data_IF_356765885902
#
_entry.id   IF_356765885902
#
_cell.length_a   1.000
_cell.length_b   1.000
_cell.length_c   1.000
_cell.angle_alpha   90.00
_cell.angle_beta   90.00
_cell.angle_gamma   90.00
#
_symmetry.space_group_name_H-M   'P 1'
#
loop_
_entity.id
_entity.type
_entity.pdbx_description
1 polymer ?
#
# COMPACT_ATOMS: atom_id res chain seq x y z
N UNK A 1 41.95 12.95 28.72
CA UNK A 1 43.33 13.27 28.03
C UNK A 1 43.48 15.07 28.60
N UNK A 2 42.70 16.15 28.64
CA UNK A 2 42.93 17.49 28.76
C UNK A 2 42.91 17.74 30.25
N UNK A 3 42.26 16.63 31.10
CA UNK A 3 42.00 17.58 32.63
C UNK A 3 43.04 16.93 33.67
N UNK A 4 44.00 16.81 33.02
CA UNK A 4 45.43 16.32 33.87
C UNK A 4 46.63 16.74 33.15
N UNK A 5 46.38 18.32 32.41
CA UNK A 5 47.00 19.30 32.31
C UNK A 5 46.48 20.26 32.57
N UNK A 6 47.42 21.47 33.03
CA UNK A 6 46.95 23.10 33.53
C UNK A 6 46.44 23.53 32.04
N UNK A 7 45.76 23.65 31.32
CA UNK A 7 44.83 24.08 30.26
C UNK A 7 43.62 24.34 30.76
N UNK A 8 43.78 25.77 30.66
CA UNK A 8 41.88 26.25 30.76
C UNK A 8 41.03 26.16 30.07
N UNK A 9 39.81 26.21 29.95
CA UNK A 9 38.57 25.42 29.02
C UNK A 9 38.59 26.29 27.66
N UNK A 10 39.43 27.52 27.90
CA UNK A 10 39.27 28.09 26.16
C UNK A 10 40.25 27.69 25.40
N UNK A 11 41.37 27.46 26.04
CA UNK A 11 42.56 26.56 25.28
C UNK A 11 42.34 25.56 24.55
N UNK A 12 41.42 24.57 25.51
CA UNK A 12 40.55 23.21 25.20
C UNK A 12 39.90 23.48 23.83
N UNK A 13 38.55 24.18 24.18
CA UNK A 13 38.21 24.88 22.93
C UNK A 13 38.56 25.10 21.75
N UNK A 14 39.72 26.25 21.77
CA UNK A 14 40.65 26.53 21.07
C UNK A 14 41.74 25.40 19.90
N UNK A 15 41.96 24.01 20.90
CA UNK A 15 42.47 23.15 20.37
C UNK A 15 41.57 21.75 19.23
N UNK A 16 40.48 22.16 20.29
CA UNK A 16 38.95 20.91 19.70
C UNK A 16 38.03 21.81 19.18
N UNK A 17 38.76 23.20 18.53
CA UNK A 17 37.84 24.11 17.31
C UNK A 17 36.60 24.10 17.99
N UNK A 18 35.64 23.86 18.98
CA UNK A 18 34.62 24.26 19.66
C UNK A 18 34.39 25.62 20.49
N UNK A 19 32.59 25.70 20.41
CA UNK A 19 33.05 26.70 21.61
C UNK A 19 33.36 26.74 22.83
N UNK A 20 33.81 27.61 23.77
CA UNK A 20 34.19 27.35 24.61
C UNK A 20 32.69 27.20 26.30
N UNK A 21 31.64 27.47 25.53
CA UNK A 21 30.13 27.49 26.07
C UNK A 21 30.10 25.61 26.01
N UNK A 22 30.70 25.12 25.13
CA UNK A 22 30.35 23.51 25.13
C UNK A 22 31.24 23.03 25.62
N UNK A 23 32.32 23.30 25.96
CA UNK A 23 33.67 22.53 27.47
C UNK A 23 32.57 22.60 28.66
N UNK A 24 32.73 24.27 28.61
CA UNK A 24 32.06 24.59 29.87
C UNK A 24 30.37 23.87 30.11
N UNK A 25 29.40 23.85 29.30
CA UNK A 25 28.19 22.68 29.69
C UNK A 25 28.26 21.61 29.56
N UNK A 26 29.71 20.71 28.80
CA UNK A 26 29.86 19.49 29.14
C UNK A 26 30.63 19.29 30.48
N UNK A 27 31.54 19.78 30.78
CA UNK A 27 32.03 19.33 32.18
C UNK A 27 31.15 19.90 33.12
N UNK A 28 30.39 20.85 33.08
CA UNK A 28 29.35 21.13 33.95
C UNK A 28 28.17 19.56 34.40
N UNK A 29 28.30 19.45 33.17
CA UNK A 29 27.14 18.08 32.97
C UNK A 29 27.35 16.79 33.22
N UNK A 30 28.80 16.27 33.39
CA UNK A 30 28.85 15.14 32.81
C UNK A 30 30.34 14.79 33.86
N UNK A 31 31.03 16.10 34.22
CA UNK A 31 32.32 15.97 35.31
C UNK A 31 31.86 15.46 36.62
N UNK A 32 32.64 14.36 37.26
CA UNK A 32 32.44 13.61 38.48
C UNK A 32 33.35 14.88 39.74
N UNK A 33 33.19 14.63 40.80
CA UNK A 33 34.37 15.14 41.43
C UNK A 33 35.90 14.63 41.56
N UNK A 34 35.65 13.41 40.86
CA UNK A 34 37.13 12.95 41.08
C UNK A 34 37.44 13.51 39.69
N UNK A 35 37.26 14.13 38.74
CA UNK A 35 37.54 14.52 37.25
C UNK A 35 36.71 14.70 36.35
N UNK A 36 36.97 14.61 34.88
CA UNK A 36 36.04 14.30 33.89
C UNK A 36 36.74 13.00 33.36
N UNK A 37 35.91 11.61 33.45
CA UNK A 37 36.08 10.84 32.45
C UNK A 37 35.24 10.56 31.08
N UNK A 38 35.65 10.34 30.26
CA UNK A 38 34.64 11.03 28.56
C UNK A 38 34.17 9.19 28.94
N UNK A 39 34.37 8.22 29.19
CA UNK A 39 33.50 6.92 29.29
C UNK A 39 32.14 7.17 30.16
N UNK A 40 32.60 7.62 31.18
CA UNK A 40 31.70 7.96 32.06
C UNK A 40 30.98 9.13 32.18
N UNK A 41 31.15 10.31 31.20
CA UNK A 41 30.30 11.07 30.36
C UNK A 41 29.33 11.16 29.54
N UNK A 42 29.89 9.77 28.41
CA UNK A 42 28.88 9.17 27.53
C UNK A 42 27.76 8.67 28.39
N UNK A 43 28.29 7.33 29.47
CA UNK A 43 26.71 6.82 30.15
C UNK A 43 25.76 8.17 30.68
N UNK A 44 26.32 8.98 30.87
CA UNK A 44 25.44 9.85 31.86
C UNK A 44 25.17 11.02 30.80
N UNK A 45 24.96 11.18 29.62
CA UNK A 45 24.93 11.38 28.32
C UNK A 45 23.75 10.79 27.78
N UNK A 46 23.94 9.50 27.90
CA UNK A 46 22.67 8.35 27.16
C UNK A 46 21.64 7.82 27.98
N UNK A 47 22.38 8.06 29.35
CA UNK A 47 21.17 7.77 30.32
C UNK A 47 19.88 9.01 30.95
N UNK A 48 20.65 10.75 30.40
CA UNK A 48 19.65 11.62 30.29
C UNK A 48 18.85 11.75 29.03
N UNK A 49 19.56 11.11 28.07
CA UNK A 49 18.85 11.48 26.49
C UNK A 49 17.52 9.83 26.48
N UNK A 50 18.03 8.93 27.66
CA UNK A 50 17.10 8.05 27.53
C UNK A 50 16.00 8.33 28.91
N UNK A 51 16.38 9.39 29.79
CA UNK A 51 15.25 9.59 30.71
C UNK A 51 14.18 11.26 30.37
N UNK A 52 14.81 11.60 29.35
CA UNK A 52 14.35 12.40 28.66
C UNK A 52 12.95 12.90 29.03
N UNK A 53 12.22 13.65 29.31
CA UNK A 53 10.71 13.40 29.26
C UNK A 53 10.47 14.14 27.85
N UNK A 54 9.80 13.05 27.32
CA UNK A 54 9.27 12.88 26.19
C UNK A 54 8.29 13.25 25.59
N UNK A 55 7.50 14.45 25.26
CA UNK A 55 5.97 14.85 24.77
C UNK A 55 5.42 13.68 24.03
N UNK A 56 4.84 12.93 24.60
CA UNK A 56 4.22 11.80 24.16
C UNK A 56 2.87 12.30 23.98
N UNK A 57 2.38 12.58 22.59
CA UNK A 57 1.09 12.77 22.23
C UNK A 57 0.64 11.79 22.15
N UNK A 58 0.50 10.95 22.91
CA UNK A 58 -0.20 9.67 23.10
C UNK A 58 -1.74 9.34 24.07
N UNK A 59 -2.73 10.04 23.74
CA UNK A 59 -4.26 10.48 24.25
C UNK A 59 -4.54 8.91 24.63
N UNK A 60 -4.98 8.35 25.19
CA UNK A 60 -5.69 7.04 25.04
C UNK A 60 -6.96 7.17 24.89
N UNK A 61 -7.68 8.11 24.30
CA UNK A 61 -8.63 7.81 23.10
C UNK A 61 -8.30 7.86 21.97
N UNK A 62 -7.57 8.13 21.20
CA UNK A 62 -6.45 8.53 20.18
C UNK A 62 -5.91 7.66 19.92
N UNK A 63 -5.97 6.62 20.69
CA UNK A 63 -4.76 5.45 20.08
C UNK A 63 -6.37 4.34 20.21
N UNK A 64 -7.33 4.10 21.09
CA UNK A 64 -8.69 3.69 21.07
C UNK A 64 -8.89 3.56 19.99
N UNK A 65 -9.23 4.85 19.49
CA UNK A 65 -10.12 5.52 17.83
C UNK A 65 -9.21 4.44 16.65
N UNK A 66 -7.91 4.73 17.01
CA UNK A 66 -6.96 4.29 16.20
C UNK A 66 -7.09 3.11 15.65
N UNK A 67 -6.64 2.04 16.75
CA UNK A 67 -6.63 0.60 17.26
C UNK A 67 -8.54 0.33 16.59
N UNK A 68 -9.55 0.74 16.82
CA UNK A 68 -10.94 0.48 16.32
C UNK A 68 -10.67 0.65 14.67
N UNK A 69 -10.17 1.36 14.32
CA UNK A 69 -10.35 1.59 12.58
C UNK A 69 -9.60 0.27 12.01
N UNK A 70 -8.32 0.38 12.91
CA UNK A 70 -7.67 -0.90 12.56
C UNK A 70 -8.02 -2.42 12.23
N UNK A 71 -9.49 -2.60 13.55
CA UNK A 71 -10.01 -3.61 13.27
C UNK A 71 -10.98 -3.95 12.35
N UNK A 72 -11.54 -2.70 11.86
CA UNK A 72 -12.36 -2.53 11.06
C UNK A 72 -11.70 -2.75 9.57
N UNK A 73 -10.33 -2.52 9.39
CA UNK A 73 -9.02 -2.85 8.16
C UNK A 73 -9.17 -1.84 7.13
N UNK A 74 -9.38 -1.03 8.08
CA UNK A 74 -8.88 0.51 7.44
C UNK A 74 -7.35 0.44 6.81
N UNK A 75 -7.05 0.89 6.03
CA UNK A 75 -5.63 1.11 6.02
C UNK A 75 -5.16 2.64 7.25
N UNK A 76 -3.82 2.74 7.73
CA UNK A 76 -2.90 3.76 7.77
C UNK A 76 -2.89 5.23 7.19
N UNK A 77 -3.50 5.32 6.05
CA UNK A 77 -3.85 6.37 5.30
C UNK A 77 -5.00 6.53 5.19
N UNK A 78 -5.72 5.88 5.14
CA UNK A 78 -7.62 5.93 5.55
C UNK A 78 -7.23 6.50 6.90
N UNK A 79 -7.01 5.74 7.69
CA UNK A 79 -7.07 6.27 8.94
C UNK A 79 -6.76 7.63 9.62
N UNK A 80 -5.44 8.17 8.91
CA UNK A 80 -4.65 9.60 8.93
C UNK A 80 -5.51 10.19 8.61
N UNK A 81 -6.34 10.24 7.66
CA UNK A 81 -7.00 10.99 6.52
C UNK A 81 -8.33 11.58 7.18
N UNK A 82 -9.12 10.59 8.18
CA UNK A 82 -10.54 10.42 8.73
C UNK A 82 -10.22 10.78 10.39
N UNK A 83 -8.92 10.66 11.30
CA UNK A 83 -9.25 10.62 12.49
C UNK A 83 -9.04 12.05 12.90
N UNK A 84 -9.38 12.70 12.40
CA UNK A 84 -8.76 14.17 12.84
C UNK A 84 -10.15 14.42 13.28
N UNK A 85 -11.33 14.98 12.36
CA UNK A 85 -12.63 14.72 12.96
C UNK A 85 -12.78 14.38 14.28
N UNK A 86 -12.75 13.06 14.45
CA UNK A 86 -12.87 12.03 15.03
C UNK A 86 -12.23 12.05 16.78
N UNK A 87 -11.10 12.29 17.07
CA UNK A 87 -9.89 12.91 17.92
C UNK A 87 -9.48 13.93 18.13
N UNK A 88 -10.50 14.90 17.39
CA UNK A 88 -9.56 16.54 17.40
C UNK A 88 -8.31 16.65 17.56
N UNK A 89 -7.53 15.62 16.75
CA UNK A 89 -6.04 15.67 16.55
C UNK A 89 -5.49 14.64 15.20
N UNK A 90 -5.23 15.31 13.99
CA UNK A 90 -4.63 14.54 13.26
C UNK A 90 -3.32 13.71 13.45
N UNK A 91 -3.64 12.17 12.54
CA UNK A 91 -2.30 11.08 13.25
C UNK A 91 -1.50 11.22 12.18
N UNK A 92 -0.16 11.14 11.48
CA UNK A 92 0.34 10.54 10.34
C UNK A 92 0.32 9.11 10.09
N UNK A 93 0.21 8.69 8.94
CA UNK A 93 0.28 7.19 8.79
C UNK A 93 1.01 6.60 9.16
N UNK A 94 2.60 6.86 9.63
CA UNK A 94 3.49 6.81 9.72
C UNK A 94 3.61 6.99 11.15
N UNK A 95 3.34 7.39 12.00
CA UNK A 95 2.90 7.14 13.84
C UNK A 95 1.86 5.74 13.75
N UNK A 96 0.70 5.30 12.56
CA UNK A 96 0.18 4.75 12.90
C UNK A 96 0.70 3.46 12.44
N UNK A 97 1.70 3.32 11.69
CA UNK A 97 2.63 2.35 11.21
C UNK A 97 3.56 2.13 12.44
N UNK A 98 3.87 3.29 13.33
CA UNK A 98 5.00 2.99 14.47
C UNK A 98 4.03 1.99 15.73
N UNK A 99 3.08 2.76 15.94
CA UNK A 99 2.22 1.88 16.85
C UNK A 99 1.83 0.67 16.48
N UNK A 100 1.95 0.04 15.22
CA UNK A 100 1.52 -1.21 14.86
C UNK A 100 2.41 -2.25 15.06
N UNK A 101 3.98 -1.59 14.74
CA UNK A 101 5.34 -2.35 14.77
C UNK A 101 5.58 -2.60 16.14
N UNK A 102 5.41 -1.44 16.82
CA UNK A 102 5.50 -1.71 18.27
C UNK A 102 4.91 -2.49 19.42
N UNK A 103 3.44 -2.68 18.93
CA UNK A 103 2.18 -3.36 19.73
C UNK A 103 2.37 -5.10 19.03
N UNK A 104 3.40 -5.19 17.46
CA UNK A 104 4.04 -6.48 17.05
C UNK A 104 5.13 -6.81 17.83
N UNK A 105 5.66 -5.76 18.30
CA UNK A 105 6.84 -6.16 19.37
C UNK A 105 6.92 -6.85 20.37
N UNK A 106 5.35 -6.74 21.16
CA UNK A 106 4.90 -6.92 22.13
C UNK A 106 4.02 -7.97 22.52
N UNK A 107 4.01 -8.67 20.86
CA UNK A 107 3.17 -10.00 20.75
C UNK A 107 1.67 -9.39 20.46
N UNK A 108 1.58 -8.68 19.83
CA UNK A 108 -0.03 -8.24 19.37
C UNK A 108 -0.10 -8.31 18.30
N UNK A 109 -1.58 -8.09 17.57
CA UNK A 109 -1.87 -8.92 16.63
C UNK A 109 -1.96 -7.97 15.24
N UNK A 110 -2.29 -6.22 15.12
CA UNK A 110 -2.38 -4.98 14.82
C UNK A 110 -2.29 -5.27 13.16
N UNK A 111 -0.68 -6.13 13.28
CA UNK A 111 -0.12 -6.47 12.23
C UNK A 111 -1.35 -6.72 10.62
N UNK A 112 -1.69 -8.01 11.95
CA UNK A 112 -2.73 -9.20 11.23
C UNK A 112 -3.59 -8.31 10.05
N UNK A 113 -4.20 -7.05 10.36
CA UNK A 113 -5.73 -6.32 10.05
C UNK A 113 -4.95 -5.56 8.60
N UNK A 114 -3.82 -5.28 8.76
CA UNK A 114 -3.19 -4.57 7.44
C UNK A 114 -3.26 -5.34 6.45
N UNK A 115 -3.71 -4.85 4.96
CA UNK A 115 -3.49 -5.28 3.72
C UNK A 115 -2.76 -6.53 3.01
N UNK A 116 -1.78 -6.35 3.68
CA UNK A 116 -0.27 -7.52 3.26
C UNK A 116 0.15 -7.56 4.16
N UNK A 117 -0.37 -8.96 5.54
CA UNK A 117 0.17 -8.55 6.67
C UNK A 117 2.02 -9.99 6.21
N UNK A 118 1.74 -10.33 5.00
CA UNK A 118 3.16 -10.85 4.93
C UNK A 118 3.71 -10.56 3.55
N UNK A 119 5.33 -10.22 3.58
CA UNK A 119 5.99 -9.62 2.46
C UNK A 119 5.87 -10.66 1.48
N UNK A 120 5.68 -10.44 0.28
CA UNK A 120 5.46 -10.91 -0.94
C UNK A 120 7.03 -11.48 -1.32
N UNK A 121 7.11 -13.07 -1.04
CA UNK A 121 8.35 -13.30 -1.96
C UNK A 121 8.50 -12.70 -3.42
N UNK A 122 9.80 -12.75 -3.53
CA UNK A 122 10.30 -12.14 -4.94
C UNK A 122 10.57 -13.05 -5.44
N UNK A 123 10.40 -14.64 -5.54
CA UNK A 123 10.55 -15.43 -6.22
C UNK A 123 9.46 -15.51 -7.35
N UNK A 124 9.63 -14.93 -8.30
CA UNK A 124 8.66 -15.11 -9.50
C UNK A 124 9.90 -15.83 -10.43
N UNK A 125 9.80 -16.97 -10.69
CA UNK A 125 10.56 -18.20 -11.79
C UNK A 125 9.22 -17.16 -13.12
N UNK A 126 10.50 -16.74 -14.21
CA UNK A 126 9.58 -16.30 -15.21
C UNK A 126 8.75 -17.23 -15.81
N UNK A 127 7.81 -17.10 -15.69
CA UNK A 127 6.82 -17.77 -16.52
C UNK A 127 7.08 -17.65 -18.44
N UNK A 128 7.97 -18.73 -18.86
CA UNK A 128 8.46 -18.74 -20.26
C UNK A 128 6.80 -17.91 -21.02
N UNK A 129 7.19 -16.89 -22.02
CA UNK A 129 5.86 -16.97 -23.84
C UNK A 129 4.40 -17.75 -23.40
N UNK A 130 3.77 -17.26 -21.91
CA UNK A 130 3.09 -18.19 -22.31
C UNK A 130 1.53 -17.09 -22.21
N UNK A 131 1.16 -16.89 -23.89
CA UNK A 131 -0.37 -16.81 -23.89
C UNK A 131 -0.32 -15.62 -25.50
N UNK A 132 1.08 -15.13 -25.38
CA UNK A 132 0.96 -14.06 -26.67
C UNK A 132 0.40 -14.62 -28.40
N UNK A 133 -0.09 -15.79 -28.10
CA UNK A 133 -0.62 -16.35 -29.69
C UNK A 133 -2.12 -16.51 -29.33
N UNK A 134 -2.59 -16.64 -28.01
CA UNK A 134 -3.99 -17.08 -27.66
C UNK A 134 -5.22 -15.94 -27.73
N UNK A 135 -4.85 -14.94 -27.87
CA UNK A 135 -5.31 -13.47 -28.01
C UNK A 135 -5.66 -13.05 -29.49
N UNK A 136 -7.05 -13.69 -30.46
CA UNK A 136 -6.89 -13.12 -31.51
C UNK A 136 -7.18 -11.71 -32.11
N UNK A 137 -6.53 -10.94 -32.89
CA UNK A 137 -6.60 -9.49 -33.12
C UNK A 137 -6.19 -8.49 -31.60
N UNK A 138 -5.46 -8.55 -31.14
CA UNK A 138 -4.59 -8.00 -29.97
C UNK A 138 -3.84 -7.11 -30.20
N UNK A 139 -4.68 -5.84 -29.71
CA UNK A 139 -4.00 -4.62 -29.81
C UNK A 139 -3.04 -4.50 -28.97
N UNK A 140 -1.87 -4.06 -28.95
CA UNK A 140 -1.19 -3.69 -28.36
C UNK A 140 -1.19 -2.13 -27.44
N UNK A 141 -0.55 -1.93 -26.12
CA UNK A 141 -0.90 -0.77 -25.54
C UNK A 141 -0.29 0.32 -26.36
N UNK A 142 0.72 0.23 -27.37
CA UNK A 142 1.80 0.88 -27.56
C UNK A 142 0.87 1.99 -28.41
N UNK A 143 -0.65 1.21 -29.29
CA UNK A 143 -1.43 2.61 -29.78
C UNK A 143 -2.38 2.64 -28.98
N UNK A 144 -2.31 2.97 -27.59
CA UNK A 144 -3.38 3.92 -27.34
C UNK A 144 -2.61 5.46 -26.87
N UNK A 145 -3.69 6.13 -26.98
CA UNK A 145 -3.43 7.73 -27.03
C UNK A 145 -2.38 7.50 -25.50
N UNK A 146 -1.37 8.40 -25.50
CA UNK A 146 -0.55 8.45 -24.50
C UNK A 146 -1.16 9.51 -23.44
N UNK A 147 -2.63 10.54 -23.79
CA UNK A 147 -3.45 11.26 -22.97
C UNK A 147 -3.79 10.09 -21.65
N UNK A 148 -4.12 8.78 -22.01
CA UNK A 148 -4.92 8.08 -21.17
C UNK A 148 -4.01 7.68 -20.11
N UNK A 149 -3.05 7.85 -20.63
CA UNK A 149 -1.95 7.92 -18.95
C UNK A 149 -1.66 9.08 -18.27
N UNK A 150 -2.04 9.90 -18.38
CA UNK A 150 -1.95 10.91 -17.78
C UNK A 150 -3.52 11.11 -16.64
N UNK A 151 -3.90 10.22 -16.70
CA UNK A 151 -5.92 9.89 -16.02
C UNK A 151 -6.34 11.14 -15.80
N UNK A 152 -6.35 12.04 -16.70
CA UNK A 152 -7.04 13.25 -16.51
C UNK A 152 -8.97 13.17 -16.73
N UNK A 153 -9.14 12.18 -17.53
CA UNK A 153 -10.75 12.16 -17.66
C UNK A 153 -11.30 10.72 -17.48
N UNK A 154 -12.33 10.38 -16.79
CA UNK A 154 -13.11 9.65 -16.46
C UNK A 154 -13.31 9.00 -18.26
N UNK A 155 -13.66 6.89 -18.04
CA UNK A 155 -13.37 6.26 -19.08
C UNK A 155 -12.69 5.19 -19.50
N UNK A 156 -11.86 5.26 -18.27
CA UNK A 156 -10.53 4.51 -19.02
C UNK A 156 -10.42 3.46 -17.97
N UNK A 157 -11.18 1.88 -18.53
CA UNK A 157 -10.61 0.58 -17.69
C UNK A 157 -10.03 -0.30 -17.77
N UNK A 158 -9.57 -0.38 -16.45
CA UNK A 158 -8.24 -1.20 -16.38
C UNK A 158 -9.31 -3.15 -16.20
N UNK A 159 -9.00 -3.71 -16.77
CA UNK A 159 -9.53 -4.82 -16.62
C UNK A 159 -8.51 -6.49 -15.58
N UNK A 160 -8.82 -7.04 -15.06
CA UNK A 160 -8.19 -8.33 -14.77
C UNK A 160 -9.24 -9.09 -13.73
N UNK A 161 -8.52 -10.11 -13.50
CA UNK A 161 -9.03 -11.52 -12.70
C UNK A 161 -8.23 -11.58 -11.48
N UNK A 162 -8.84 -12.15 -10.29
CA UNK A 162 -9.37 -12.49 -9.57
C UNK A 162 -9.71 -14.26 -9.04
N UNK A 163 -8.76 -14.86 -9.44
CA UNK A 163 -9.07 -16.07 -9.38
C UNK A 163 -8.30 -17.31 -8.59
N UNK A 164 -9.13 -18.49 -8.18
CA UNK A 164 -8.87 -19.64 -7.37
C UNK A 164 -8.23 -20.61 -8.05
N UNK A 165 -6.99 -21.19 -8.26
CA UNK A 165 -5.81 -21.94 -8.20
C UNK A 165 -5.92 -21.88 -9.97
N UNK A 166 -6.24 -22.81 -10.51
CA UNK A 166 -5.90 -23.24 -12.32
C UNK A 166 -7.49 -22.65 -12.76
N UNK A 167 -8.30 -21.29 -12.30
CA UNK A 167 -9.15 -21.10 -13.62
C UNK A 167 -10.23 -21.89 -12.92
N UNK A 168 -10.59 -22.13 -11.75
CA UNK A 168 -11.93 -22.86 -10.98
C UNK A 168 -12.86 -22.04 -10.94
N UNK A 169 -12.94 -20.89 -10.04
CA UNK A 169 -13.52 -19.80 -9.98
C UNK A 169 -13.23 -18.27 -9.77
N UNK A 170 -13.64 -17.54 -9.72
CA UNK A 170 -13.04 -16.18 -9.49
C UNK A 170 -13.68 -15.26 -9.47
N UNK A 171 -13.27 -13.60 -9.55
CA UNK A 171 -13.79 -12.68 -9.73
C UNK A 171 -13.54 -11.95 -11.24
N UNK A 172 -14.09 -11.14 -12.01
CA UNK A 172 -13.54 -10.41 -13.26
C UNK A 172 -13.94 -9.12 -12.49
N UNK A 173 -12.74 -8.23 -12.20
CA UNK A 173 -12.96 -7.19 -11.91
C UNK A 173 -12.53 -5.76 -12.62
N UNK A 174 -13.33 -4.59 -13.00
CA UNK A 174 -12.79 -3.50 -13.85
C UNK A 174 -12.97 -2.43 -13.22
N UNK A 175 -11.61 -1.81 -13.07
CA UNK A 175 -11.37 -0.70 -12.35
C UNK A 175 -11.29 0.85 -13.03
N UNK A 176 -12.11 1.93 -12.67
CA UNK A 176 -12.05 3.23 -13.58
C UNK A 176 -10.79 3.79 -13.33
N UNK A 177 -9.94 4.31 -14.03
CA UNK A 177 -8.58 4.82 -13.92
C UNK A 177 -8.35 5.86 -12.95
N UNK A 178 -9.63 7.07 -13.05
CA UNK A 178 -9.12 8.14 -12.35
C UNK A 178 -9.88 7.76 -11.25
N UNK A 179 -11.42 7.44 -11.21
CA UNK A 179 -12.26 8.12 -9.98
C UNK A 179 -11.91 6.42 -9.36
N UNK A 180 -11.21 5.14 -9.54
CA UNK A 180 -10.67 4.26 -9.00
C UNK A 180 -12.37 3.20 -8.91
N UNK A 181 -13.15 3.55 -9.39
CA UNK A 181 -14.25 3.11 -8.93
C UNK A 181 -14.60 1.44 -9.72
N UNK A 182 -14.63 0.79 -8.21
CA UNK A 182 -14.69 -0.48 -9.18
C UNK A 182 -16.22 -1.31 -9.53
N UNK A 183 -16.16 -2.22 -10.60
CA UNK A 183 -16.89 -3.25 -10.94
C UNK A 183 -16.72 -4.48 -10.47
N UNK A 184 -17.11 -5.27 -10.12
CA UNK A 184 -16.90 -7.01 -9.89
C UNK A 184 -17.91 -7.50 -10.20
N UNK A 185 -17.67 -8.81 -10.99
CA UNK A 185 -18.60 -10.01 -11.16
C UNK A 185 -17.94 -10.91 -11.01
N UNK A 186 -18.79 -12.03 -10.17
CA UNK A 186 -18.37 -13.17 -10.21
C UNK A 186 -18.83 -14.23 -11.20
N UNK A 187 -17.09 -14.87 -11.63
CA UNK A 187 -16.96 -15.68 -12.37
C UNK A 187 -16.83 -17.67 -11.86
N UNK A 188 -17.77 -18.35 -12.76
CA UNK A 188 -17.79 -19.70 -12.07
C UNK A 188 -17.21 -20.53 -12.46
N UNK A 189 -16.33 -19.99 -13.39
CA UNK A 189 -15.09 -20.71 -14.00
C UNK A 189 -14.02 -19.49 -14.74
N UNK A 190 -13.24 -19.99 -14.99
CA UNK A 190 -12.33 -19.22 -16.04
C UNK A 190 -12.21 -19.66 -17.53
N UNK A 191 -13.92 -19.03 -17.91
CA UNK A 191 -13.65 -19.28 -19.39
C UNK A 191 -13.81 -18.30 -19.91
N UNK A 192 -13.32 -17.88 -21.43
CA UNK A 192 -13.87 -16.79 -21.95
C UNK A 192 -14.65 -16.13 -22.50
N UNK A 193 -15.67 -17.11 -23.12
CA UNK A 193 -17.22 -16.53 -23.01
C UNK A 193 -18.29 -15.82 -21.96
N UNK A 194 -17.83 -16.34 -20.61
CA UNK A 194 -18.48 -16.32 -19.19
C UNK A 194 -17.87 -14.92 -18.58
N UNK A 195 -16.62 -14.68 -18.89
CA UNK A 195 -15.32 -13.24 -19.00
C UNK A 195 -16.53 -12.33 -20.20
N UNK A 196 -16.49 -12.81 -21.33
CA UNK A 196 -17.38 -11.46 -22.00
C UNK A 196 -18.28 -11.25 -21.53
N UNK A 197 -19.53 -12.24 -21.25
CA UNK A 197 -20.68 -11.55 -20.81
C UNK A 197 -20.80 -11.25 -19.53
N UNK A 198 -19.82 -11.46 -18.76
CA UNK A 198 -19.63 -10.49 -17.36
C UNK A 198 -19.11 -8.94 -17.33
N UNK A 199 -17.96 -8.55 -18.03
CA UNK A 199 -17.98 -7.39 -18.70
C UNK A 199 -18.84 -6.51 -19.37
N UNK A 200 -19.57 -7.90 -20.38
CA UNK A 200 -20.50 -6.73 -20.71
C UNK A 200 -21.56 -6.27 -20.27
N UNK A 201 -22.23 -7.15 -19.38
CA UNK A 201 -22.63 -6.82 -17.99
C UNK A 201 -22.80 -5.92 -17.45
N UNK A 202 -21.31 -5.57 -17.09
CA UNK A 202 -20.65 -4.20 -16.10
C UNK A 202 -20.85 -3.29 -16.73
N UNK A 203 -20.81 -2.76 -18.26
CA UNK A 203 -20.18 -2.07 -18.90
C UNK A 203 -20.89 -1.32 -19.31
N UNK A 204 -22.21 -2.74 -20.12
CA UNK A 204 -23.19 -2.17 -20.76
C UNK A 204 -24.27 -0.62 -20.31
N UNK A 205 -24.18 -0.94 -18.82
CA UNK A 205 -25.20 0.46 -17.82
C UNK A 205 -24.58 1.45 -18.17
N UNK A 206 -23.00 1.77 -18.68
CA UNK A 206 -22.20 2.58 -18.34
C UNK A 206 -21.74 2.81 -20.24
N UNK A 207 -22.55 2.82 -21.26
CA UNK A 207 -22.28 2.91 -22.31
C UNK A 207 -22.10 4.27 -22.70
N UNK A 208 -20.75 4.71 -23.01
CA UNK A 208 -21.09 6.06 -23.71
C UNK A 208 -19.84 7.02 -22.59
N UNK A 209 -19.37 6.08 -21.04
CA UNK A 209 -18.63 6.40 -20.54
C UNK A 209 -17.53 6.02 -20.69
N UNK A 210 -17.49 4.77 -20.95
CA UNK A 210 -16.22 4.47 -21.36
C UNK A 210 -15.84 4.16 -22.47
N UNK A 211 -14.12 5.07 -22.82
CA UNK A 211 -13.82 5.27 -24.07
C UNK A 211 -12.74 3.76 -24.29
N UNK A 212 -12.32 3.55 -23.31
CA UNK A 212 -10.99 2.37 -23.23
C UNK A 212 -11.17 1.31 -22.63
N UNK A 213 -10.89 -0.10 -22.55
CA UNK A 213 -10.40 -0.91 -21.31
C UNK A 213 -8.73 -1.72 -21.82
N UNK A 214 -8.16 -1.73 -20.83
CA UNK A 214 -6.85 -1.84 -20.76
C UNK A 214 -7.04 -3.80 -20.10
N UNK A 215 -6.08 -4.70 -20.69
CA UNK A 215 -6.38 -6.17 -20.22
C UNK A 215 -4.48 -6.48 -20.06
N UNK A 216 -5.08 -7.58 -19.44
CA UNK A 216 -3.45 -8.68 -19.73
C UNK A 216 -3.78 -9.45 -20.86
N UNK A 217 -2.48 -10.15 -21.01
CA UNK A 217 -2.45 -11.39 -21.89
C UNK A 217 -3.55 -12.63 -21.58
N UNK A 218 -4.09 -12.81 -20.77
CA UNK A 218 -4.49 -14.11 -19.99
C UNK A 218 -6.08 -14.49 -21.12
N UNK A 219 -5.35 -15.80 -21.82
CA UNK A 219 -6.84 -16.17 -22.32
C UNK A 219 -7.84 -16.12 -22.26
N UNK A 220 -8.34 -15.85 -21.38
CA UNK A 220 -10.01 -15.92 -20.65
C UNK A 220 -9.92 -13.91 -21.23
N UNK A 221 -9.56 -13.10 -22.05
CA UNK A 221 -9.63 -12.34 -22.71
C UNK A 221 -9.51 -12.53 -24.50
N UNK A 222 -9.48 -13.46 -24.71
CA UNK A 222 -9.62 -13.92 -26.00
C UNK A 222 -10.71 -13.69 -26.50
N UNK A 223 -11.94 -13.17 -26.35
CA UNK A 223 -12.94 -12.26 -26.80
C UNK A 223 -13.40 -11.41 -26.65
N UNK A 224 -12.22 -10.50 -26.37
CA UNK A 224 -12.18 -8.96 -25.90
C UNK A 224 -12.76 -7.84 -27.51
N UNK A 225 -13.11 -8.68 -28.91
CA UNK A 225 -14.06 -8.13 -29.67
C UNK A 225 -14.77 -7.83 -29.33
N UNK A 226 -15.93 -8.58 -29.06
CA UNK A 226 -17.20 -8.48 -28.44
C UNK A 226 -17.78 -7.81 -27.30
N UNK A 227 -16.48 -7.76 -26.32
CA UNK A 227 -16.67 -6.68 -25.24
C UNK A 227 -16.74 -5.27 -25.96
N UNK A 228 -15.60 -5.10 -26.89
CA UNK A 228 -15.37 -3.62 -27.64
C UNK A 228 -16.48 -3.17 -28.24
N UNK A 229 -17.23 -4.43 -29.23
CA UNK A 229 -18.22 -4.01 -29.55
C UNK A 229 -19.39 -3.35 -29.21
N UNK A 230 -20.02 -4.83 -28.03
CA UNK A 230 -21.21 -4.05 -27.59
C UNK A 230 -20.84 -3.19 -26.20
N UNK A 231 -19.96 -2.80 -26.01
CA UNK A 231 -19.79 -1.33 -25.01
C UNK A 231 -19.36 -0.21 -26.12
N UNK A 232 -19.02 -0.38 -26.99
CA UNK A 232 -18.35 1.15 -27.92
C UNK A 232 -17.39 1.16 -27.38
N UNK A 233 -15.73 0.44 -26.56
CA UNK A 233 -15.18 0.92 -26.11
C UNK A 233 -13.83 0.57 -26.84
N UNK A 234 -12.56 1.00 -27.00
CA UNK A 234 -11.78 0.44 -27.58
C UNK A 234 -10.76 -0.98 -26.87
N UNK A 235 -10.44 -1.69 -27.04
CA UNK A 235 -9.34 -2.53 -25.81
C UNK A 235 -7.65 -2.60 -26.57
N UNK A 236 -7.17 -2.61 -25.58
CA UNK A 236 -5.64 -2.58 -25.34
C UNK A 236 -5.20 -3.54 -24.72
N UNK A 237 -3.92 -4.06 -24.93
CA UNK A 237 -3.46 -5.02 -24.06
C UNK A 237 -2.40 -4.72 -23.54
N UNK A 238 -1.95 -5.07 -22.29
CA UNK A 238 0.00 -4.17 -21.65
C UNK A 238 0.88 -5.42 -22.59
N UNK A 239 1.73 -4.62 -22.24
CA UNK A 239 3.27 -5.45 -22.69
C UNK A 239 3.22 -6.94 -21.72
N UNK A 240 3.62 -7.99 -22.75
CA UNK A 240 4.24 -9.16 -21.66
C UNK A 240 4.95 -8.93 -19.98
N UNK A 241 4.89 -8.76 -19.14
CA UNK A 241 5.47 -9.30 -17.86
C UNK A 241 5.87 -7.78 -17.70
N UNK A 242 4.73 -6.72 -18.36
CA UNK A 242 4.55 -5.33 -17.62
C UNK A 242 3.18 -4.86 -16.99
N UNK A 243 3.41 -5.83 -15.65
CA UNK A 243 2.85 -5.25 -14.70
C UNK A 243 2.32 -4.11 -13.96
N UNK A 244 2.86 -3.78 -13.88
CA UNK A 244 2.84 -1.99 -13.82
C UNK A 244 2.34 -1.02 -14.41
N UNK A 245 1.77 -1.76 -15.48
CA UNK A 245 1.07 -0.98 -17.11
C UNK A 245 -0.48 -0.63 -16.35
N UNK A 246 -1.03 -1.71 -15.42
CA UNK A 246 -2.13 -1.80 -14.64
C UNK A 246 -2.04 -1.54 -13.17
N UNK A 247 -1.47 -1.02 -12.49
CA UNK A 247 -1.02 -0.40 -11.56
C UNK A 247 -2.81 0.30 -10.39
N UNK A 248 -3.17 0.63 -11.30
CA UNK A 248 -4.40 0.13 -10.44
C UNK A 248 -5.52 -1.06 -10.44
N UNK A 249 -5.27 -1.99 -10.99
CA UNK A 249 -6.00 -3.11 -10.83
C UNK A 249 -4.88 -3.88 -9.62
N UNK A 250 -4.00 -3.88 -10.02
CA UNK A 250 -2.74 -4.39 -8.91
C UNK A 250 -3.03 -4.21 -7.71
N UNK A 251 -3.46 -2.82 -7.33
CA UNK A 251 -3.47 -2.06 -5.76
C UNK A 251 -5.12 -2.64 -5.24
N UNK A 252 -6.13 -2.29 -6.39
CA UNK A 252 -7.92 -2.84 -5.92
C UNK A 252 -7.86 -4.30 -5.88
N UNK A 253 -6.97 -5.18 -6.62
CA UNK A 253 -6.80 -6.73 -6.51
C UNK A 253 -6.36 -7.24 -5.32
N UNK A 254 -5.39 -6.45 -4.55
CA UNK A 254 -4.87 -6.68 -3.09
C UNK A 254 -5.60 -6.27 -2.26
N UNK A 255 -6.62 -5.10 -2.27
CA UNK A 255 -7.78 -4.28 -1.17
C UNK A 255 -8.46 -6.11 -1.32
N UNK A 256 -8.88 -6.86 -2.81
CA UNK A 256 -10.26 -7.77 -2.71
C UNK A 256 -9.52 -8.86 -1.73
N UNK A 257 -8.75 -9.23 -1.96
CA UNK A 257 -7.09 -10.43 -1.65
C UNK A 257 -7.48 -10.14 0.02
N UNK A 258 -7.54 -9.23 0.55
CA UNK A 258 -7.87 -9.46 1.96
C UNK A 258 -9.14 -9.82 2.59
N UNK A 259 -10.72 -9.55 2.15
CA UNK A 259 -11.46 -10.44 1.92
C UNK A 259 -11.46 -11.78 1.84
N UNK A 260 -10.72 -11.86 0.14
CA UNK A 260 -11.29 -12.95 -0.45
C UNK A 260 -9.18 -13.55 -0.50
N UNK A 261 -8.90 -14.24 0.68
CA UNK A 261 -7.47 -14.73 0.36
C UNK A 261 -7.53 -15.59 -0.89
N UNK A 262 -6.52 -16.32 -1.02
CA UNK A 262 -5.92 -16.97 -1.94
C UNK A 262 -5.87 -18.45 -1.55
N UNK A 263 -7.27 -19.24 -2.42
CA UNK A 263 -7.37 -20.23 -2.15
C UNK A 263 -9.52 -20.32 -1.96
N UNK A 264 -9.90 -19.00 -1.81
CA UNK A 264 -11.41 -18.53 -1.65
C UNK A 264 -12.07 -19.06 -3.16
N UNK A 265 -13.25 -20.08 -2.61
CA UNK A 265 -14.01 -20.69 -3.40
C UNK A 265 -15.01 -19.54 -3.84
N UNK A 266 -14.97 -19.22 -4.75
CA UNK A 266 -15.82 -17.89 -5.28
C UNK A 266 -17.50 -18.26 -5.62
N UNK A 267 -17.63 -19.42 -5.47
CA UNK A 267 -19.00 -19.92 -5.89
C UNK A 267 -19.48 -20.22 -4.74
N UNK A 268 -19.22 -19.96 -3.17
CA UNK A 268 -19.98 -19.70 -2.29
C UNK A 268 -20.26 -18.17 -1.97
N UNK A 269 -19.42 -17.30 -2.34
CA UNK A 269 -19.32 -15.78 -1.96
C UNK A 269 -20.80 -15.25 -2.33
N UNK A 270 -21.39 -14.65 -1.60
CA UNK A 270 -22.15 -13.82 -1.74
C UNK A 270 -22.54 -12.83 -2.46
N UNK A 271 -23.40 -11.73 -2.73
CA UNK A 271 -23.66 -10.56 -2.78
C UNK A 271 -23.54 -9.84 -1.59
N UNK A 272 -24.00 -10.23 -0.70
CA UNK A 272 -23.73 -9.55 0.64
C UNK A 272 -22.40 -9.89 1.31
N UNK A 273 -21.97 -11.26 1.36
CA UNK A 273 -20.27 -11.41 1.93
C UNK A 273 -19.67 -10.24 0.90
N UNK A 274 -19.85 -9.55 -0.12
CA UNK A 274 -19.29 -8.57 -0.76
C UNK A 274 -19.91 -7.27 -0.70
N UNK A 275 -20.76 -7.04 0.15
CA UNK A 275 -21.09 -5.42 0.57
C UNK A 275 -20.12 -4.83 1.90
N UNK A 276 -19.68 -5.78 2.55
CA UNK A 276 -18.84 -4.96 3.52
C UNK A 276 -17.13 -4.09 2.53
N UNK A 277 -17.23 -4.49 1.33
CA UNK A 277 -16.08 -4.31 0.71
C UNK A 277 -16.15 -2.40 0.33
N UNK A 278 -17.69 -2.46 0.09
CA UNK A 278 -18.20 -1.43 -1.02
C UNK A 278 -18.43 0.19 0.04
N UNK A 279 -17.92 -0.09 1.25
CA UNK A 279 -18.86 0.77 2.39
C UNK A 279 -17.32 1.55 2.94
N UNK A 280 -16.39 1.60 2.08
CA UNK A 280 -15.22 1.87 2.36
C UNK A 280 -13.81 1.84 1.39
#
# INVERSE_FOLDING_TARGET
MYARHDLSQRQIAGELGIHNSTVSLELRRNATSCGYDPEQAQVLSDQRRRTAWKWTKHLPSMITAVVGRLYEEWSPKQISGFIAPLAGVGVSHQWIYYLIWDDKAQGGDLWQHLRQPKRRSKHRTQAKSSGLGKIPNRIGIEHRLAEVENRRFIGHWEGDTVLQGHKHSGLVTLVERRSEYLLAARLPRGSAELMKAAMIRLLKPRRGAGQTITLDNGSEFAVHEAVSKAVTAATYFCDPYCSGQRRTNENTNGLIRQYFPNGTYFRQVTMASCARWSAN
#
